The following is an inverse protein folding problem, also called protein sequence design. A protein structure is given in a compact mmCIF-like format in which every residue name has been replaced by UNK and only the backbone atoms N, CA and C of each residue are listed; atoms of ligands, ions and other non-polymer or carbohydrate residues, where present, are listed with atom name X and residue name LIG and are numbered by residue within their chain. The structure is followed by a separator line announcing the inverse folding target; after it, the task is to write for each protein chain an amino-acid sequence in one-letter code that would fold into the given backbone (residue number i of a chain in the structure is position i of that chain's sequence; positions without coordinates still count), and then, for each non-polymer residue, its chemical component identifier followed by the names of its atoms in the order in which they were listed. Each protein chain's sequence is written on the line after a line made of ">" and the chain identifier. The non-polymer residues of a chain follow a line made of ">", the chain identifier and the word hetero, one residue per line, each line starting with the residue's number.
data_IF_171323329435
#
_entry.id   IF_171323329435
#
_cell.length_a   1.000
_cell.length_b   1.000
_cell.length_c   1.000
_cell.angle_alpha   90.00
_cell.angle_beta   90.00
_cell.angle_gamma   90.00
#
_symmetry.space_group_name_H-M   'P 1'
#
loop_
_entity.id
_entity.type
_entity.pdbx_description
1 polymer ?
#
# COMPACT_ATOMS: atom_id res chain seq x y z
N UNK A 1 -7.89 -20.48 3.60
CA UNK A 1 -8.05 -21.60 4.89
C UNK A 1 -7.93 -23.03 3.97
N UNK A 2 -8.55 -22.90 2.92
CA UNK A 2 -7.47 -24.49 2.16
C UNK A 2 -6.58 -24.72 1.91
N UNK A 3 -5.36 -23.45 1.55
CA UNK A 3 -3.93 -23.29 1.15
C UNK A 3 -3.23 -23.21 2.14
N UNK A 4 -3.73 -22.60 3.53
CA UNK A 4 -2.94 -22.77 4.53
C UNK A 4 -2.50 -24.14 5.81
N UNK A 5 -3.56 -24.67 5.36
CA UNK A 5 -4.04 -26.05 5.84
C UNK A 5 -2.56 -27.10 4.84
N UNK A 6 -2.52 -26.47 3.83
CA UNK A 6 -2.10 -27.84 2.74
C UNK A 6 -0.57 -27.40 3.07
N UNK A 7 -0.20 -25.91 3.35
CA UNK A 7 1.27 -25.44 3.41
C UNK A 7 1.75 -25.82 4.74
N UNK A 8 0.82 -25.89 6.00
CA UNK A 8 1.33 -26.70 7.15
C UNK A 8 1.41 -28.07 6.80
N UNK A 9 0.72 -28.69 6.01
CA UNK A 9 0.94 -30.18 6.09
C UNK A 9 2.40 -30.37 5.30
N UNK A 10 2.03 -29.92 4.45
CA UNK A 10 3.75 -29.44 3.53
C UNK A 10 5.08 -29.52 4.46
N UNK A 11 4.72 -28.43 4.99
CA UNK A 11 5.89 -28.27 5.79
C UNK A 11 5.82 -29.42 7.25
N UNK A 12 4.94 -30.39 7.37
CA UNK A 12 5.14 -31.19 8.34
C UNK A 12 5.96 -32.30 7.96
N UNK A 13 5.44 -32.65 6.34
CA UNK A 13 5.91 -34.01 5.77
C UNK A 13 7.24 -33.34 5.24
N UNK A 14 7.99 -32.31 5.05
CA UNK A 14 8.99 -31.64 5.19
C UNK A 14 9.68 -31.88 6.21
N UNK A 15 9.47 -31.16 7.13
CA UNK A 15 10.35 -31.82 8.82
C UNK A 15 10.35 -33.30 9.01
N UNK A 16 9.65 -34.10 8.88
CA UNK A 16 9.26 -35.61 9.02
C UNK A 16 10.81 -36.56 7.84
N UNK A 17 10.52 -35.93 6.30
CA UNK A 17 11.27 -36.44 5.58
C UNK A 17 13.24 -36.06 5.97
N UNK A 18 13.16 -34.91 6.65
CA UNK A 18 13.79 -34.41 6.83
C UNK A 18 15.03 -34.95 7.92
N UNK A 19 13.83 -35.59 8.92
CA UNK A 19 14.19 -36.32 10.35
C UNK A 19 14.99 -37.93 10.17
N UNK A 20 14.60 -38.67 8.99
CA UNK A 20 14.75 -39.49 8.42
C UNK A 20 16.03 -39.99 7.88
N UNK A 21 16.28 -38.90 6.88
CA UNK A 21 17.75 -38.53 6.17
C UNK A 21 18.50 -38.32 7.23
N UNK A 22 19.17 -39.68 7.56
CA UNK A 22 20.59 -39.45 8.30
C UNK A 22 22.13 -38.94 7.55
N UNK A 23 22.43 -37.81 8.48
CA UNK A 23 23.77 -37.03 7.82
C UNK A 23 23.02 -36.04 6.73
N UNK A 24 21.47 -35.13 6.94
CA UNK A 24 21.76 -34.31 6.28
C UNK A 24 21.59 -32.69 7.45
N UNK A 25 22.58 -32.01 6.93
CA UNK A 25 22.49 -30.46 7.70
C UNK A 25 21.39 -29.75 6.83
N UNK A 26 20.47 -30.22 7.91
CA UNK A 26 18.47 -29.84 7.63
C UNK A 26 18.64 -28.21 8.02
N UNK A 27 18.48 -27.48 7.41
CA UNK A 27 18.74 -25.49 7.46
C UNK A 27 16.66 -25.78 7.31
N UNK A 28 16.28 -25.75 8.87
CA UNK A 28 14.38 -25.37 8.73
C UNK A 28 14.28 -23.91 7.79
N UNK A 29 15.19 -23.02 7.83
CA UNK A 29 14.89 -21.65 7.66
C UNK A 29 14.99 -21.51 5.61
N UNK A 30 16.61 -22.32 5.25
CA UNK A 30 16.33 -22.53 3.97
C UNK A 30 14.93 -23.06 3.22
N UNK A 31 14.39 -24.71 4.34
CA UNK A 31 13.36 -25.09 3.56
C UNK A 31 12.11 -23.96 3.33
N UNK A 32 11.84 -23.63 4.80
CA UNK A 32 11.15 -22.72 5.22
C UNK A 32 10.88 -21.32 3.25
N UNK A 33 12.18 -21.15 3.72
CA UNK A 33 12.41 -20.10 2.01
C UNK A 33 12.02 -20.43 0.82
N UNK A 34 12.69 -21.89 0.20
CA UNK A 34 12.32 -22.36 -0.69
C UNK A 34 11.18 -22.62 -1.01
N UNK A 35 10.02 -23.20 0.10
CA UNK A 35 8.53 -23.19 0.53
C UNK A 35 7.91 -21.78 -0.12
N UNK A 36 8.14 -20.69 0.29
CA UNK A 36 7.47 -19.51 0.31
C UNK A 36 8.12 -18.72 -1.17
N UNK A 37 9.49 -19.39 -1.87
CA UNK A 37 9.52 -19.21 -2.95
C UNK A 37 8.81 -20.06 -4.03
N UNK A 38 8.64 -21.07 -3.55
CA UNK A 38 7.38 -22.11 -4.32
C UNK A 38 5.55 -21.25 -4.77
N UNK A 39 5.57 -21.30 -3.21
CA UNK A 39 4.51 -20.82 -3.66
C UNK A 39 4.14 -19.20 -3.99
N UNK A 40 5.14 -18.15 -4.21
CA UNK A 40 5.35 -17.17 -4.73
C UNK A 40 5.49 -16.99 -6.57
N UNK A 41 6.53 -18.26 -6.76
CA UNK A 41 5.85 -18.72 -8.09
C UNK A 41 4.74 -19.11 -9.30
N UNK A 42 4.04 -19.66 -7.75
CA UNK A 42 2.93 -20.36 -8.73
C UNK A 42 1.74 -19.54 -8.31
N UNK A 43 2.08 -17.84 -7.79
CA UNK A 43 0.81 -17.52 -7.53
C UNK A 43 1.29 -16.14 -8.30
N UNK A 44 -0.31 -15.92 -8.99
CA UNK A 44 -1.01 -15.40 -10.34
C UNK A 44 -1.24 -13.64 -9.44
N UNK A 45 -0.89 -13.80 -8.06
CA UNK A 45 -1.30 -12.24 -7.59
C UNK A 45 -0.37 -12.34 -6.40
N UNK A 46 0.99 -11.62 -5.48
CA UNK A 46 1.38 -11.70 -4.57
C UNK A 46 1.31 -9.67 -3.72
N UNK A 47 0.63 -10.08 -3.15
CA UNK A 47 0.25 -8.96 -1.92
C UNK A 47 1.72 -9.27 -0.86
N UNK A 48 2.33 -7.65 -0.87
CA UNK A 48 3.27 -7.64 -0.03
C UNK A 48 3.27 -5.92 0.66
N UNK A 49 4.46 -5.73 1.02
CA UNK A 49 4.90 -4.22 1.89
C UNK A 49 5.98 -4.08 0.62
N UNK A 50 6.02 -2.56 0.27
CA UNK A 50 6.99 -1.92 -0.22
C UNK A 50 8.37 -2.65 0.14
N UNK A 51 8.40 -1.96 1.53
CA UNK A 51 9.92 -3.34 2.23
C UNK A 51 10.31 -4.27 2.22
N UNK A 52 9.12 -5.09 2.26
CA UNK A 52 8.97 -6.66 2.30
C UNK A 52 9.45 -7.40 0.87
N UNK A 53 9.21 -6.27 -0.26
CA UNK A 53 9.60 -6.82 -1.85
C UNK A 53 10.77 -6.91 -2.23
N UNK A 54 11.43 -6.39 -0.99
CA UNK A 54 13.20 -6.27 -0.91
C UNK A 54 13.99 -7.49 -0.31
N UNK A 55 13.29 -8.69 -0.20
CA UNK A 55 13.62 -9.82 0.65
C UNK A 55 14.09 -10.76 -0.22
N UNK A 56 14.97 -11.89 0.39
CA UNK A 56 15.43 -12.81 -0.56
C UNK A 56 14.75 -13.63 -0.88
N UNK A 57 13.51 -14.09 -1.01
CA UNK A 57 12.60 -14.74 -1.34
C UNK A 57 12.38 -14.12 -2.61
N UNK A 58 12.07 -13.06 -3.16
CA UNK A 58 11.83 -12.43 -4.47
C UNK A 58 12.95 -12.66 -6.07
N UNK A 59 14.36 -12.83 -4.81
CA UNK A 59 15.82 -13.15 -5.78
C UNK A 59 15.45 -14.62 -6.52
N UNK A 60 14.73 -15.38 -5.54
CA UNK A 60 14.55 -16.81 -6.15
C UNK A 60 13.42 -17.10 -7.26
N UNK A 61 12.23 -16.18 -7.24
CA UNK A 61 11.32 -16.65 -8.35
C UNK A 61 12.26 -16.84 -9.59
N UNK A 62 11.67 -17.63 -10.45
CA UNK A 62 12.10 -18.18 -11.59
C UNK A 62 11.62 -17.33 -12.62
N UNK A 63 10.92 -16.69 -12.41
CA UNK A 63 10.29 -15.05 -13.89
C UNK A 63 9.88 -14.58 -12.54
N UNK A 64 9.92 -12.64 -13.18
CA UNK A 64 9.62 -11.12 -12.82
C UNK A 64 7.94 -11.38 -12.52
N UNK A 65 7.22 -10.19 -12.39
CA UNK A 65 6.28 -9.92 -12.33
C UNK A 65 5.57 -9.28 -13.90
N UNK A 66 4.67 -9.59 -14.73
CA UNK A 66 4.50 -8.47 -15.56
C UNK A 66 3.75 -6.89 -15.38
N UNK A 67 3.71 -7.13 -14.05
CA UNK A 67 2.90 -5.62 -13.54
C UNK A 67 3.37 -5.75 -11.92
N UNK A 68 3.75 -4.34 -11.88
CA UNK A 68 3.86 -3.81 -10.35
C UNK A 68 2.76 -2.83 -9.98
N UNK A 69 2.25 -2.61 -8.83
CA UNK A 69 0.92 -2.19 -8.58
C UNK A 69 1.33 -1.38 -7.04
N UNK A 70 1.80 -0.20 -6.91
CA UNK A 70 2.32 0.76 -5.47
C UNK A 70 1.02 1.25 -5.02
N UNK A 71 0.42 0.88 -4.34
CA UNK A 71 -0.71 1.85 -3.18
C UNK A 71 -0.36 2.51 -2.28
N UNK A 72 -0.53 3.58 -2.08
CA UNK A 72 -0.06 4.83 -1.48
C UNK A 72 1.49 5.18 -1.61
N UNK A 73 1.46 5.07 -2.84
CA UNK A 73 3.04 5.52 -3.87
C UNK A 73 3.62 7.13 -3.22
N UNK A 74 2.91 8.06 -2.93
CA UNK A 74 3.27 9.13 -2.92
C UNK A 74 3.30 9.60 -1.40
N UNK A 75 3.75 8.35 -0.57
CA UNK A 75 4.47 7.99 0.84
C UNK A 75 5.28 7.52 1.47
N UNK A 76 5.86 6.93 -0.06
CA UNK A 76 7.40 6.18 -0.12
C UNK A 76 8.18 6.65 -0.80
N UNK A 77 9.06 6.89 -0.04
CA UNK A 77 10.17 7.82 -1.00
C UNK A 77 10.78 7.39 -2.29
N UNK A 78 11.42 8.08 -3.35
CA UNK A 78 11.63 7.14 -4.23
C UNK A 78 12.68 6.15 -4.68
N UNK A 79 13.75 6.21 -3.49
CA UNK A 79 14.34 5.05 -3.28
C UNK A 79 13.76 3.76 -2.31
N UNK A 80 12.86 4.01 -1.50
CA UNK A 80 11.94 2.80 -1.52
C UNK A 80 11.06 2.15 -1.69
N UNK A 81 10.59 2.77 -3.59
CA UNK A 81 9.92 1.96 -4.10
C UNK A 81 10.81 1.11 -5.75
N UNK A 82 12.07 1.19 -5.19
CA UNK A 82 12.58 0.81 -6.26
C UNK A 82 13.14 -0.95 -5.91
N UNK A 83 12.57 -1.58 -4.61
CA UNK A 83 12.93 -3.26 -4.60
C UNK A 83 11.80 -3.43 -5.41
N UNK A 84 10.47 -3.00 -5.53
CA UNK A 84 9.24 -3.95 -6.11
C UNK A 84 9.89 -3.35 -7.80
N UNK A 85 10.38 -2.36 -8.11
CA UNK A 85 10.28 -1.61 -9.65
C UNK A 85 11.39 -3.20 -10.29
N UNK A 86 12.39 -3.39 -9.30
CA UNK A 86 13.75 -4.11 -9.94
C UNK A 86 12.87 -5.61 -9.80
N UNK A 87 12.10 -6.03 -9.49
CA UNK A 87 11.22 -7.49 -10.07
C UNK A 87 11.23 -7.92 -11.72
N UNK A 88 11.12 -6.91 -12.32
CA UNK A 88 11.36 -6.65 -13.75
C UNK A 88 9.99 -6.84 -14.62
N UNK A 89 9.20 -6.36 -14.01
CA UNK A 89 7.74 -5.84 -14.33
C UNK A 89 8.39 -5.15 -15.45
N UNK A 90 7.22 -5.29 -16.59
CA UNK A 90 7.11 -4.68 -17.53
C UNK A 90 6.09 -3.34 -17.64
N UNK A 91 5.45 -3.11 -16.42
CA UNK A 91 4.46 -2.01 -16.44
C UNK A 91 4.22 -1.90 -14.66
N UNK A 92 3.98 -0.72 -14.82
CA UNK A 92 4.41 0.01 -13.47
C UNK A 92 2.65 0.76 -13.21
N UNK A 93 2.40 0.53 -12.25
CA UNK A 93 1.17 1.74 -11.79
C UNK A 93 1.39 2.20 -10.32
N UNK A 94 1.05 3.47 -10.19
CA UNK A 94 1.47 3.92 -9.08
C UNK A 94 0.20 4.62 -8.77
N UNK A 95 -0.28 4.21 -7.79
CA UNK A 95 -1.77 4.78 -7.03
C UNK A 95 -1.56 5.58 -5.66
N UNK A 96 -1.65 6.87 -5.55
CA UNK A 96 -1.53 7.85 -4.24
C UNK A 96 -1.79 9.21 -4.44
N UNK A 97 -1.40 9.96 -4.08
CA UNK A 97 -1.79 11.43 -3.60
C UNK A 97 -0.60 12.37 -2.74
N UNK A 98 -0.28 13.00 -3.53
CA UNK A 98 0.82 14.03 -3.28
C UNK A 98 0.53 15.04 -1.99
N UNK A 99 -0.83 15.19 -2.35
CA UNK A 99 -1.65 16.47 -1.63
C UNK A 99 -1.60 15.96 0.12
N UNK A 100 -1.27 14.32 -0.07
CA UNK A 100 -1.88 13.60 1.73
C UNK A 100 -0.21 13.88 1.93
N UNK A 101 -0.38 13.11 3.04
CA UNK A 101 0.75 12.99 3.66
C UNK A 101 2.38 12.42 2.53
N UNK A 102 3.28 13.20 2.57
CA UNK A 102 4.94 12.62 2.28
C UNK A 102 5.34 11.43 2.71
N UNK A 103 6.56 10.83 2.61
CA UNK A 103 7.65 9.71 2.93
C UNK A 103 7.99 10.81 4.35
N UNK A 104 7.81 9.87 5.76
CA UNK A 104 8.50 10.12 6.50
C UNK A 104 10.08 10.09 6.68
N UNK A 105 10.50 11.08 6.70
CA UNK A 105 12.25 11.49 6.66
C UNK A 105 12.65 12.17 7.91
N UNK A 106 13.40 11.52 8.65
CA UNK A 106 13.82 11.84 10.05
C UNK A 106 15.04 13.36 9.97
N UNK A 107 15.59 12.91 8.90
CA UNK A 107 17.00 13.55 8.82
C UNK A 107 16.58 15.14 7.98
N UNK A 108 16.27 16.36 8.60
CA UNK A 108 16.12 17.74 8.05
C UNK A 108 16.94 17.64 6.86
N UNK A 109 18.49 17.71 7.16
CA UNK A 109 19.11 17.72 5.94
C UNK A 109 18.48 16.66 4.85
N UNK A 110 18.47 15.27 4.79
CA UNK A 110 17.77 14.22 4.01
C UNK A 110 16.93 15.55 3.64
N UNK A 111 15.81 15.25 4.40
CA UNK A 111 14.20 16.41 3.58
C UNK A 111 14.95 17.42 2.32
N UNK A 112 15.97 18.56 2.71
CA UNK A 112 15.69 19.89 1.74
C UNK A 112 17.02 19.10 0.86
N UNK A 113 17.50 17.78 0.53
CA UNK A 113 18.22 17.35 -0.68
C UNK A 113 16.62 16.59 -1.53
N UNK A 114 15.61 16.92 -0.93
CA UNK A 114 14.65 15.77 -1.87
C UNK A 114 14.14 14.55 -1.39
N UNK A 115 14.63 14.05 -0.65
CA UNK A 115 14.74 12.53 -0.13
C UNK A 115 13.33 11.76 0.54
N UNK A 116 12.47 13.01 0.62
CA UNK A 116 11.25 12.79 0.90
C UNK A 116 10.27 12.65 -0.45
N UNK A 117 10.85 13.12 -1.59
CA UNK A 117 10.42 12.84 -2.37
C UNK A 117 9.52 11.77 -3.15
N UNK A 118 8.19 11.45 -3.31
CA UNK A 118 7.94 10.18 -4.44
C UNK A 118 8.59 10.17 -5.57
N UNK A 119 8.39 9.06 -6.09
CA UNK A 119 8.64 8.51 -7.47
C UNK A 119 7.24 9.14 -8.09
N UNK A 120 5.69 9.27 -7.95
CA UNK A 120 4.88 9.38 -7.85
C UNK A 120 5.03 10.84 -8.32
N UNK A 121 5.14 11.52 -7.28
CA UNK A 121 5.29 13.34 -7.27
C UNK A 121 6.28 13.26 -8.39
N UNK A 122 7.23 12.68 -8.81
CA UNK A 122 8.27 13.01 -9.66
C UNK A 122 7.66 13.16 -11.42
N UNK A 123 6.93 11.79 -11.51
CA UNK A 123 6.46 11.53 -12.44
C UNK A 123 5.33 12.72 -12.77
N UNK A 124 4.48 13.05 -12.20
CA UNK A 124 3.40 13.74 -12.48
C UNK A 124 4.42 15.41 -12.37
N UNK A 125 5.50 15.68 -11.80
CA UNK A 125 6.06 16.89 -12.14
C UNK A 125 6.77 16.85 -13.34
N UNK A 126 7.31 15.72 -13.67
CA UNK A 126 7.94 15.80 -15.05
C UNK A 126 5.92 15.46 -16.36
N UNK A 127 5.14 15.42 -16.32
CA UNK A 127 4.38 15.71 -17.62
C UNK A 127 3.74 14.23 -17.32
N UNK A 128 3.70 13.25 -16.72
CA UNK A 128 3.27 12.01 -17.74
C UNK A 128 1.78 12.06 -16.88
N UNK A 129 1.08 11.21 -17.77
CA UNK A 129 -0.31 11.07 -17.31
C UNK A 129 -0.88 10.84 -16.48
N UNK A 130 -1.35 11.38 -15.73
CA UNK A 130 -2.20 10.87 -14.17
C UNK A 130 -3.76 11.27 -14.22
N UNK A 131 -4.73 10.23 -13.63
CA UNK A 131 -5.73 9.83 -13.80
C UNK A 131 -6.09 9.97 -12.30
N UNK A 132 -7.00 11.20 -12.09
CA UNK A 132 -8.02 11.71 -10.93
C UNK A 132 -9.07 11.01 -10.54
N UNK A 133 -8.95 10.10 -8.98
CA UNK A 133 -9.97 9.41 -8.81
C UNK A 133 -10.91 10.70 -7.95
N UNK A 134 -11.88 11.21 -9.07
CA UNK A 134 -12.58 12.25 -8.14
C UNK A 134 -13.77 11.57 -7.46
N UNK A 135 -14.35 10.66 -7.69
CA UNK A 135 -15.68 10.30 -6.52
C UNK A 135 -14.85 9.66 -5.10
N UNK A 136 -15.24 10.41 -4.25
CA UNK A 136 -15.23 9.54 -2.94
C UNK A 136 -16.41 8.80 -2.59
N UNK A 137 -16.36 8.16 -1.57
CA UNK A 137 -17.00 7.11 -0.77
C UNK A 137 -17.01 6.86 0.33
N UNK A 138 -16.14 8.21 1.25
CA UNK A 138 -16.23 7.82 2.51
C UNK A 138 -16.65 8.90 3.48
N UNK A 139 -16.57 10.69 3.25
CA UNK A 139 -16.65 11.22 3.93
C UNK A 139 -17.86 12.14 3.64
N UNK A 140 -18.61 12.45 4.37
CA UNK A 140 -19.87 13.34 4.80
C UNK A 140 -19.66 14.40 3.73
N UNK A 141 -20.56 15.34 2.61
CA UNK A 141 -20.34 15.66 2.14
C UNK A 141 -19.70 17.03 2.56
N UNK A 142 -20.43 17.62 3.62
CA UNK A 142 -19.95 18.86 4.10
C UNK A 142 -18.34 18.37 4.83
N UNK A 143 -17.85 17.35 5.14
CA UNK A 143 -16.44 16.95 5.56
C UNK A 143 -15.30 17.30 4.28
N UNK A 144 -15.73 16.60 3.26
CA UNK A 144 -15.22 16.83 1.31
C UNK A 144 -15.06 18.15 1.38
N UNK A 145 -15.77 18.90 1.13
CA UNK A 145 -16.16 20.21 0.70
C UNK A 145 -15.00 21.40 0.44
N UNK A 146 -14.29 21.19 1.84
CA UNK A 146 -13.25 21.99 2.49
C UNK A 146 -11.63 21.44 1.04
N UNK A 147 -11.63 19.89 1.37
CA UNK A 147 -10.53 19.27 0.88
C UNK A 147 -10.45 19.57 -0.76
N UNK A 148 -11.95 19.32 -1.34
CA UNK A 148 -12.21 18.93 -2.65
C UNK A 148 -11.72 20.87 -3.07
N UNK A 149 -11.82 22.00 -2.11
CA UNK A 149 -11.93 23.35 -3.08
C UNK A 149 -10.55 23.60 -2.62
N UNK A 150 -9.69 23.25 -1.91
CA UNK A 150 -8.66 23.87 -1.62
C UNK A 150 -7.00 23.04 -1.79
N UNK A 151 -7.39 21.67 -1.82
CA UNK A 151 -6.17 20.47 -2.90
C UNK A 151 -6.98 20.45 -4.04
N UNK A 152 -8.04 19.83 -4.74
CA UNK A 152 -8.18 19.35 -5.76
C UNK A 152 -9.15 20.11 -6.13
N UNK A 153 -9.63 21.47 -6.66
CA UNK A 153 -9.99 22.62 -7.45
C UNK A 153 -11.53 22.30 -7.39
N UNK A 154 -11.95 21.90 -6.61
CA UNK A 154 -13.61 21.47 -6.44
C UNK A 154 -13.77 20.25 -7.33
N UNK A 155 -12.96 19.37 -7.43
CA UNK A 155 -13.22 18.02 -8.56
C UNK A 155 -13.76 16.86 -7.44
N UNK A 156 -13.61 16.83 -6.53
CA UNK A 156 -14.00 15.83 -5.54
C UNK A 156 -15.79 16.02 -5.99
N UNK A 157 -16.60 14.70 -6.48
CA UNK A 157 -17.82 14.13 -6.10
C UNK A 157 -18.18 13.17 -5.55
N UNK A 158 -19.27 13.20 -4.58
CA UNK A 158 -19.56 12.09 -3.46
C UNK A 158 -20.16 11.26 -4.63
N UNK A 159 -20.43 9.94 -3.84
CA UNK A 159 -20.75 8.72 -4.02
C UNK A 159 -22.14 8.54 -3.39
N UNK A 160 -23.25 7.90 -4.50
CA UNK A 160 -24.80 8.01 -3.89
C UNK A 160 -24.62 7.25 -2.60
N UNK A 161 -23.98 6.53 -2.21
CA UNK A 161 -23.93 5.88 -0.89
C UNK A 161 -23.67 7.24 0.17
N UNK A 162 -22.95 8.01 0.05
CA UNK A 162 -22.33 8.93 0.71
C UNK A 162 -23.31 10.02 0.71
N UNK A 163 -24.09 10.39 -0.81
CA UNK A 163 -25.06 11.64 -0.48
C UNK A 163 -26.21 11.29 0.63
N UNK A 164 -26.32 9.71 0.73
CA UNK A 164 -27.70 9.41 1.62
C UNK A 164 -27.13 9.89 3.63
N UNK A 165 -25.98 9.92 3.83
CA UNK A 165 -24.68 9.95 5.34
C UNK A 165 -25.82 11.14 5.99
N UNK A 166 -26.52 12.24 5.01
CA UNK A 166 -26.82 13.36 5.64
C UNK A 166 -28.52 13.24 6.53
N UNK A 167 -28.85 12.00 5.79
CA UNK A 167 -30.56 11.63 6.39
C UNK A 167 -30.20 10.75 7.74
N UNK A 168 -29.21 10.42 8.16
CA UNK A 168 -28.71 10.05 9.50
C UNK A 168 -29.00 10.43 10.84
N UNK A 169 -30.01 10.25 11.41
CA UNK A 169 -30.36 10.41 13.02
C UNK A 169 -29.55 11.57 14.22
N UNK A 170 -28.88 10.96 13.81
CA UNK A 170 -27.24 11.82 14.48
C UNK A 170 -26.93 13.16 14.27
N UNK A 171 -27.06 13.23 12.91
CA UNK A 171 -26.80 14.62 12.73
C UNK A 171 -27.73 15.83 12.18
N UNK A 172 -28.70 15.35 12.78
CA UNK A 172 -30.05 16.26 13.23
C UNK A 172 -30.05 17.15 14.40
N UNK A 173 -28.95 16.29 15.16
CA UNK A 173 -28.63 17.05 16.57
C UNK A 173 -27.47 18.28 16.05
N UNK A 174 -27.39 19.43 16.48
CA UNK A 174 -26.82 20.49 16.43
C UNK A 174 -25.21 20.34 16.76
N UNK A 175 -25.04 19.29 18.09
CA UNK A 175 -23.77 19.15 18.89
C UNK A 175 -22.98 18.15 17.83
N UNK A 176 -23.59 17.30 17.10
CA UNK A 176 -22.92 16.19 16.07
C UNK A 176 -22.63 16.66 14.52
N UNK A 177 -23.43 17.23 14.19
CA UNK A 177 -23.00 18.05 12.78
C UNK A 177 -22.03 17.64 12.29
N UNK A 178 -21.64 16.96 11.34
CA UNK A 178 -20.85 16.25 10.65
C UNK A 178 -19.46 17.33 10.64
N UNK A 179 -19.85 18.40 10.66
CA UNK A 179 -18.23 19.44 10.72
C UNK A 179 -18.15 20.36 11.58
N UNK A 180 -17.98 20.63 13.13
CA UNK A 180 -18.04 21.18 14.03
C UNK A 180 -16.59 22.04 14.33
N UNK A 181 -16.70 22.90 15.08
CA UNK A 181 -15.52 23.50 15.81
C UNK A 181 -16.09 23.98 17.03
N UNK A 182 -15.15 23.48 18.29
CA UNK A 182 -15.95 23.10 19.38
C UNK A 182 -14.27 24.50 19.98
N UNK A 183 -14.19 25.58 20.41
CA UNK A 183 -13.81 26.76 20.95
C UNK A 183 -13.53 26.45 22.12
N UNK A 184 -12.43 25.87 23.25
CA UNK A 184 -12.39 25.41 24.04
C UNK A 184 -11.07 26.26 25.17
N UNK A 185 -10.96 27.60 24.59
CA UNK A 185 -9.90 28.50 24.89
C UNK A 185 -10.20 29.22 25.97
N UNK A 186 -11.87 28.88 26.49
CA UNK A 186 -12.37 29.77 27.83
C UNK A 186 -12.79 28.48 28.38
N UNK A 187 -12.55 27.21 28.81
CA UNK A 187 -12.35 26.68 29.56
C UNK A 187 -11.90 26.46 31.12
#
# INVERSE_FOLDING_TARGET
>A
ESRDKVLVEMSRLLILESRFRVGSNFNLEDARSSLEASFANEAEIVFTTVSSSGRRLFSRLSHGFDMVVIDEAAQASEVGVLPPLALGAARCVLVGDPQQLPATVISKAAGTLLYSRSLFERFQQAGCPTILLSVQYRMHPQIREFPSRYFYQGRLTDSESVVKLPDELYYKDALMAPYIFYDISHG
#
